data_IF_528326531710
#
_entry.id   IF_528326531710
#
_cell.length_a   1.000
_cell.length_b   1.000
_cell.length_c   1.000
_cell.angle_alpha   90.00
_cell.angle_beta   90.00
_cell.angle_gamma   90.00
#
_symmetry.space_group_name_H-M   'P 1'
#
loop_
_entity.id
_entity.type
_entity.pdbx_description
1 polymer ?
#
# COMPACT_ATOMS: atom_id res chain seq x y z
N UNK A 1 -7.98 5.27 -18.53
CA UNK A 1 -5.92 5.70 -18.43
C UNK A 1 -5.83 7.29 -18.50
N UNK A 2 -5.90 7.84 -19.64
CA UNK A 2 -5.37 9.44 -19.33
C UNK A 2 -5.46 10.23 -18.48
N UNK A 3 -6.82 9.98 -17.84
CA UNK A 3 -6.90 10.88 -16.46
C UNK A 3 -6.47 10.18 -15.20
N UNK A 4 -6.41 8.70 -14.90
CA UNK A 4 -5.82 8.31 -14.18
C UNK A 4 -4.04 8.33 -14.21
N UNK A 5 -3.43 8.25 -15.28
CA UNK A 5 -2.34 8.98 -15.35
C UNK A 5 -1.74 10.31 -14.32
N UNK A 6 -2.75 11.02 -14.42
CA UNK A 6 -2.67 12.13 -13.83
C UNK A 6 -2.07 12.52 -12.35
N UNK A 7 -2.94 11.00 -11.85
CA UNK A 7 -3.11 11.12 -10.24
C UNK A 7 -1.88 10.51 -9.60
N UNK A 8 -0.99 11.20 -9.92
CA UNK A 8 0.25 10.58 -9.21
C UNK A 8 0.54 12.00 -8.03
N UNK A 9 1.46 11.62 -6.99
CA UNK A 9 1.58 12.20 -5.74
C UNK A 9 3.35 12.36 -5.46
N UNK A 10 3.58 13.64 -6.08
CA UNK A 10 5.13 13.89 -5.86
C UNK A 10 5.09 14.51 -4.87
N UNK A 11 6.26 14.65 -4.28
CA UNK A 11 6.71 15.42 -3.52
C UNK A 11 6.26 14.94 -1.69
N UNK A 12 6.29 13.84 -1.61
CA UNK A 12 6.48 12.76 -0.63
C UNK A 12 7.63 13.50 0.26
N UNK A 13 7.63 13.90 1.67
CA UNK A 13 8.42 13.84 2.34
C UNK A 13 9.56 13.10 2.12
N UNK A 14 9.50 11.81 1.96
CA UNK A 14 10.85 10.76 1.73
C UNK A 14 11.70 10.98 0.78
N UNK A 15 10.64 11.60 -0.40
CA UNK A 15 11.22 12.04 -1.87
C UNK A 15 12.15 13.24 -1.86
N UNK A 16 11.57 14.20 -1.07
CA UNK A 16 12.32 15.04 -0.77
C UNK A 16 13.45 14.91 -0.11
N UNK A 17 13.73 14.21 0.85
CA UNK A 17 14.59 13.68 1.41
C UNK A 17 15.48 12.86 0.72
N UNK A 18 15.39 12.00 -0.64
CA UNK A 18 15.53 11.39 -1.38
C UNK A 18 16.88 12.58 -2.61
N UNK A 19 15.77 13.45 -2.82
CA UNK A 19 16.59 14.91 -3.43
C UNK A 19 17.51 15.13 -3.06
N UNK A 20 17.85 15.28 -1.50
CA UNK A 20 19.10 16.01 -0.29
C UNK A 20 18.31 16.50 0.29
N UNK A 21 17.74 16.98 1.01
CA UNK A 21 16.58 17.83 1.86
C UNK A 21 16.94 16.81 3.10
N UNK A 22 18.00 16.80 3.89
CA UNK A 22 18.49 16.03 5.17
C UNK A 22 17.33 16.58 5.85
N UNK A 23 16.39 17.77 5.94
CA UNK A 23 15.57 17.91 6.70
C UNK A 23 14.38 17.74 6.82
N UNK A 24 13.61 16.98 5.68
CA UNK A 24 12.51 16.99 5.00
C UNK A 24 11.83 15.48 6.04
N UNK A 25 12.79 14.65 6.59
CA UNK A 25 12.78 13.80 7.67
C UNK A 25 13.00 13.97 8.94
N UNK A 26 12.73 13.66 9.77
CA UNK A 26 13.36 13.67 11.33
C UNK A 26 14.11 12.28 11.73
N UNK A 27 14.43 12.20 12.58
CA UNK A 27 15.44 11.23 13.38
C UNK A 27 14.72 9.39 13.43
N UNK A 28 13.51 9.79 13.67
CA UNK A 28 12.43 8.79 14.30
C UNK A 28 12.27 8.32 12.48
N UNK A 29 11.65 8.90 11.64
CA UNK A 29 11.83 8.26 10.63
C UNK A 29 12.80 8.04 9.48
N UNK A 30 14.02 8.25 9.67
CA UNK A 30 15.28 8.14 9.11
C UNK A 30 15.60 6.56 10.10
N UNK A 31 15.42 6.32 10.79
CA UNK A 31 15.81 5.16 11.99
C UNK A 31 14.55 3.92 11.18
N UNK A 32 12.94 4.34 11.21
CA UNK A 32 12.17 3.65 10.33
C UNK A 32 12.15 2.98 8.96
N UNK A 33 13.01 4.10 8.23
CA UNK A 33 13.76 3.52 7.11
C UNK A 33 14.39 2.46 7.13
N UNK A 34 15.60 2.77 7.49
CA UNK A 34 17.02 2.02 8.02
C UNK A 34 15.79 0.31 8.51
N UNK A 35 15.35 0.57 8.97
CA UNK A 35 15.23 -0.70 9.85
C UNK A 35 14.02 -1.50 8.92
N UNK A 36 13.46 -1.19 7.87
CA UNK A 36 12.54 -0.84 7.13
C UNK A 36 13.23 -1.63 5.54
N UNK A 37 14.56 -1.15 5.63
CA UNK A 37 15.20 -1.75 4.83
C UNK A 37 16.06 -3.52 4.81
N UNK A 38 16.64 -2.97 6.47
CA UNK A 38 17.36 -4.24 7.35
C UNK A 38 16.54 -5.23 7.48
N UNK A 39 15.40 -5.27 7.95
CA UNK A 39 14.42 -6.09 8.47
C UNK A 39 13.70 -6.79 7.41
N UNK A 40 14.04 -6.77 5.27
CA UNK A 40 14.19 -7.25 4.53
C UNK A 40 12.34 -6.35 3.75
N UNK A 41 11.97 -5.88 4.52
CA UNK A 41 10.74 -5.32 3.39
C UNK A 41 10.72 -4.96 2.12
N UNK A 42 12.26 -3.78 1.75
CA UNK A 42 12.40 -3.56 0.36
C UNK A 42 12.59 -4.92 -0.22
N UNK A 43 12.63 -6.15 0.01
CA UNK A 43 12.85 -6.94 -1.49
C UNK A 43 11.51 -7.27 -1.89
N UNK A 44 10.47 -6.92 -1.23
CA UNK A 44 9.13 -6.84 -2.22
C UNK A 44 8.12 -5.53 -2.31
N UNK A 45 8.80 -4.18 -1.37
CA UNK A 45 8.55 -3.06 -1.38
C UNK A 45 9.58 -2.04 -2.02
N UNK A 46 9.79 -2.13 -3.11
CA UNK A 46 10.94 -1.39 -3.39
C UNK A 46 10.29 -0.76 -4.92
N UNK A 47 11.37 0.16 -5.70
CA UNK A 47 10.82 1.07 -6.89
C UNK A 47 10.28 2.41 -6.24
N UNK A 48 10.02 3.21 -7.51
CA UNK A 48 9.14 4.26 -7.17
C UNK A 48 8.25 4.26 -6.45
N UNK A 49 7.06 3.54 -6.79
CA UNK A 49 5.99 3.39 -5.64
C UNK A 49 5.83 2.58 -4.23
N UNK A 50 7.69 1.63 -4.53
CA UNK A 50 7.38 1.33 -3.25
C UNK A 50 6.61 -0.23 -2.78
N UNK A 51 6.72 -0.91 -4.20
CA UNK A 51 5.87 -2.02 -4.57
C UNK A 51 5.11 -1.95 -5.85
N UNK A 52 3.96 -2.62 -6.00
CA UNK A 52 3.47 -2.55 -7.28
C UNK A 52 4.21 -3.30 -8.54
N UNK A 53 4.92 -4.03 -8.48
CA UNK A 53 6.29 -4.35 -9.69
C UNK A 53 6.38 -6.03 -9.43
N UNK A 54 5.53 -6.30 -8.19
CA UNK A 54 5.32 -7.96 -8.59
C UNK A 54 4.29 -8.78 -7.90
N UNK A 55 4.80 -10.20 -7.84
CA UNK A 55 3.38 -10.72 -7.04
C UNK A 55 4.12 -11.47 -5.60
N UNK A 56 3.32 -11.53 -4.79
CA UNK A 56 4.07 -12.24 -3.41
C UNK A 56 3.17 -12.92 -2.94
N UNK A 57 3.78 -13.77 -2.13
CA UNK A 57 2.73 -14.69 -0.85
C UNK A 57 2.34 -13.88 -0.04
N UNK A 58 1.08 -13.87 0.49
CA UNK A 58 0.74 -13.38 1.61
C UNK A 58 0.75 -14.51 2.75
N UNK A 59 2.09 -14.27 3.77
CA UNK A 59 1.94 -15.15 4.30
C UNK A 59 3.11 -16.21 4.12
N UNK A 60 4.29 -15.44 3.71
CA UNK A 60 5.51 -16.78 3.18
C UNK A 60 5.99 -17.60 5.11
N UNK A 61 6.09 -16.81 5.92
CA UNK A 61 6.64 -17.90 7.04
C UNK A 61 5.66 -18.56 7.95
N UNK A 62 4.50 -17.78 7.72
CA UNK A 62 3.35 -18.39 9.03
C UNK A 62 1.92 -17.61 8.18
N UNK A 63 0.74 -18.41 7.69
CA UNK A 63 -0.08 -18.47 6.68
C UNK A 63 -0.94 -17.48 7.28
N UNK A 64 -1.29 -16.28 6.32
CA UNK A 64 -2.18 -15.09 7.04
C UNK A 64 -3.81 -15.39 7.04
N UNK A 65 -4.35 -15.77 8.21
CA UNK A 65 -5.75 -16.37 8.78
C UNK A 65 -7.13 -14.92 8.08
N UNK A 66 -7.43 -15.24 7.21
CA UNK A 66 -8.60 -14.81 6.83
C UNK A 66 -9.49 -15.26 6.61
N UNK A 67 -10.95 -14.46 7.11
CA UNK A 67 -12.42 -15.06 6.17
C UNK A 67 -12.39 -15.53 4.66
N UNK A 68 -12.11 -14.26 4.12
CA UNK A 68 -11.89 -14.16 2.77
C UNK A 68 -11.54 -15.04 1.99
N UNK A 69 -12.11 -15.38 1.01
CA UNK A 69 -11.86 -16.36 0.16
C UNK A 69 -10.98 -16.17 -1.37
N UNK A 70 -10.54 -15.03 -1.18
CA UNK A 70 -9.68 -14.86 -2.02
C UNK A 70 -8.61 -15.63 -2.40
N UNK A 71 -8.52 -16.38 -3.45
CA UNK A 71 -6.73 -17.17 -3.92
C UNK A 71 -5.87 -16.55 -4.86
N UNK A 72 -5.94 -15.17 -4.73
CA UNK A 72 -5.09 -14.06 -5.43
C UNK A 72 -4.59 -14.63 -6.83
N UNK A 73 -3.37 -15.00 -7.04
CA UNK A 73 -2.93 -15.20 -8.37
C UNK A 73 -3.53 -16.41 -9.07
N UNK A 74 -3.93 -17.21 -8.30
CA UNK A 74 -4.54 -18.50 -8.43
C UNK A 74 -5.85 -18.61 -9.13
N UNK A 75 -6.43 -17.67 -9.13
CA UNK A 75 -7.99 -17.67 -9.56
C UNK A 75 -7.45 -17.03 -11.00
N UNK A 76 -6.41 -16.61 -11.16
CA UNK A 76 -6.56 -16.14 -12.55
C UNK A 76 -5.35 -17.09 -13.94
N UNK A 77 -4.87 -17.85 -12.62
CA UNK A 77 -3.64 -18.82 -13.24
C UNK A 77 -3.87 -20.49 -13.69
N UNK A 78 -4.98 -20.68 -12.09
CA UNK A 78 -4.91 -22.31 -12.19
C UNK A 78 -3.62 -22.92 -11.53
N UNK A 79 -2.98 -22.34 -11.04
CA UNK A 79 -1.06 -22.92 -10.62
C UNK A 79 -1.34 -22.84 -9.37
N UNK A 80 -1.56 -23.98 -8.86
CA UNK A 80 -1.70 -24.36 -7.22
C UNK A 80 -0.56 -23.56 -6.45
N UNK A 81 0.86 -23.16 -7.34
CA UNK A 81 2.06 -22.65 -6.92
C UNK A 81 2.02 -20.87 -6.69
N UNK A 82 0.42 -20.72 -7.24
CA UNK A 82 0.42 -18.83 -7.45
C UNK A 82 -0.96 -18.47 -6.50
N UNK A 83 -0.92 -19.54 -5.47
CA UNK A 83 -2.02 -19.80 -4.66
C UNK A 83 -1.28 -18.61 -3.22
N UNK A 84 -2.76 -17.61 -3.30
CA UNK A 84 -2.58 -16.71 -2.47
C UNK A 84 -1.01 -15.84 -2.58
N UNK A 85 -0.39 -15.86 -3.93
CA UNK A 85 0.42 -14.65 -4.02
C UNK A 85 -0.71 -13.53 -4.76
N UNK A 86 -0.71 -12.34 -4.01
CA UNK A 86 -1.13 -11.31 -4.75
C UNK A 86 0.21 -10.10 -5.08
N UNK A 87 -0.61 -8.90 -5.91
CA UNK A 87 0.16 -8.20 -6.09
C UNK A 87 1.02 -7.38 -5.05
N UNK A 88 1.70 -6.90 -4.84
CA UNK A 88 2.38 -6.30 -3.62
C UNK A 88 1.82 -4.75 -3.42
N UNK A 89 1.53 -4.09 -2.95
CA UNK A 89 0.29 -2.89 -3.10
C UNK A 89 1.63 -1.68 -3.06
N UNK A 90 1.56 -0.89 -4.09
CA UNK A 90 2.17 0.26 -3.62
C UNK A 90 1.95 0.91 -2.18
N UNK A 91 3.06 1.03 -1.07
CA UNK A 91 3.14 2.13 0.08
C UNK A 91 2.96 3.42 -0.06
N UNK A 92 2.90 3.67 -1.45
CA UNK A 92 2.58 5.36 -1.72
C UNK A 92 0.99 5.76 -0.98
N UNK A 93 1.04 6.88 -0.17
CA UNK A 93 -0.03 7.18 0.09
C UNK A 93 -0.82 6.38 1.74
N UNK A 94 -0.08 5.34 1.71
CA UNK A 94 -0.85 4.40 2.86
C UNK A 94 -1.37 4.96 4.02
N UNK A 95 -0.43 6.03 4.15
CA UNK A 95 -1.17 6.70 5.68
C UNK A 95 -2.94 7.03 5.23
N UNK A 96 -3.12 6.92 3.91
CA UNK A 96 -4.66 7.83 3.55
C UNK A 96 -5.33 6.24 3.07
N UNK A 97 -5.18 4.97 3.15
CA UNK A 97 -6.10 3.93 2.52
C UNK A 97 -6.20 2.62 3.31
N UNK A 98 -6.36 3.36 4.38
CA UNK A 98 -6.78 2.49 5.81
C UNK A 98 -8.27 1.96 4.92
N UNK A 99 -8.83 1.01 5.84
CA UNK A 99 -7.88 -0.33 6.23
C UNK A 99 -7.06 -0.90 5.34
N UNK A 100 -6.31 -1.86 5.96
CA UNK A 100 -5.07 -2.56 5.42
C UNK A 100 -5.18 -3.95 5.07
N UNK A 101 -4.69 -4.33 4.00
CA UNK A 101 -4.55 -5.50 3.37
C UNK A 101 -5.97 -5.74 2.43
N UNK A 102 -5.66 -7.30 1.53
CA UNK A 102 -6.86 -7.10 0.71
C UNK A 102 -8.32 -7.75 1.16
N UNK A 103 -8.27 -8.09 2.37
CA UNK A 103 -9.52 -8.13 3.24
C UNK A 103 -10.23 -7.15 4.01
N UNK A 104 -9.32 -5.89 3.94
CA UNK A 104 -9.06 -5.31 5.16
C UNK A 104 -9.27 -4.65 6.63
N UNK A 105 -8.74 -6.51 7.27
CA UNK A 105 -8.59 -6.79 8.30
C UNK A 105 -7.79 -6.11 9.26
N UNK A 106 -6.88 -5.05 8.81
CA UNK A 106 -6.10 -4.32 9.87
C UNK A 106 -6.55 -3.07 9.90
N UNK A 107 -7.04 -2.64 10.78
CA UNK A 107 -7.71 -0.85 10.81
C UNK A 107 -6.36 0.46 11.02
N UNK A 108 -5.11 -0.20 11.61
CA UNK A 108 -3.93 0.79 11.88
C UNK A 108 -2.70 0.56 10.90
N UNK A 109 -2.04 1.01 10.33
CA UNK A 109 -0.23 0.93 10.16
C UNK A 109 0.39 0.30 10.94
N UNK A 110 0.11 -0.06 12.41
CA UNK A 110 0.95 -0.67 13.61
C UNK A 110 0.49 -2.05 13.74
N UNK A 111 -0.54 -2.46 13.17
CA UNK A 111 -1.07 -4.01 12.61
C UNK A 111 -0.59 -4.60 11.72
N UNK A 112 -0.80 -3.49 10.22
CA UNK A 112 -0.42 -3.78 9.40
C UNK A 112 1.10 -4.20 9.52
N UNK A 113 2.16 -3.27 9.78
CA UNK A 113 3.43 -3.79 10.20
C UNK A 113 4.02 -5.02 11.06
N UNK A 114 3.02 -4.97 12.38
CA UNK A 114 3.03 -6.12 12.83
C UNK A 114 3.11 -7.55 12.20
N UNK A 115 2.01 -7.82 11.69
CA UNK A 115 1.65 -8.79 10.66
C UNK A 115 2.63 -8.89 9.52
N UNK A 116 3.20 -7.80 8.88
CA UNK A 116 3.41 -7.82 7.70
C UNK A 116 5.33 -8.71 8.44
N UNK A 117 6.09 -8.05 9.39
CA UNK A 117 7.02 -8.32 10.33
C UNK A 117 6.57 -9.63 10.42
N UNK A 118 5.97 -10.80 11.25
CA UNK A 118 5.53 -11.89 11.58
C UNK A 118 5.04 -12.93 10.84
N UNK A 119 4.49 -12.59 9.93
CA UNK A 119 3.96 -13.26 8.71
C UNK A 119 4.62 -13.84 7.17
N UNK A 120 5.62 -12.73 7.16
CA UNK A 120 6.98 -12.56 5.90
C UNK A 120 8.07 -12.56 6.22
N UNK A 121 8.63 -12.01 7.52
CA UNK A 121 9.35 -11.91 7.74
C UNK A 121 10.52 -13.00 8.94
N UNK A 122 9.05 -12.92 10.03
CA UNK A 122 9.19 -14.22 11.00
C UNK A 122 9.95 -13.51 12.11
N UNK A 123 9.60 -11.53 12.40
CA UNK A 123 10.34 -10.82 12.95
C UNK A 123 9.13 -10.64 13.52
N UNK A 124 9.52 -10.12 15.35
CA UNK A 124 8.43 -9.60 16.38
C UNK A 124 9.36 -8.20 16.26
N UNK A 125 8.58 -7.11 15.82
CA UNK A 125 9.18 -6.10 16.52
C UNK A 125 8.66 -5.35 17.75
N UNK A 126 9.34 -4.74 18.18
CA UNK A 126 8.96 -4.20 19.50
C UNK A 126 7.91 -3.19 19.03
N UNK A 127 7.67 -2.53 20.29
CA UNK A 127 6.81 -1.37 19.57
C UNK A 127 7.46 0.06 19.21
N UNK A 128 8.92 0.42 19.44
CA UNK A 128 9.43 1.19 19.20
C UNK A 128 9.61 1.21 17.96
N UNK A 129 10.12 0.04 17.42
CA UNK A 129 10.59 -0.66 16.08
C UNK A 129 9.22 -0.43 14.86
N UNK A 130 8.45 -0.91 15.42
CA UNK A 130 6.78 -0.74 14.93
C UNK A 130 6.50 0.85 15.13
N UNK A 131 6.62 1.67 15.94
CA UNK A 131 6.48 3.08 15.88
C UNK A 131 7.46 3.84 14.96
N UNK A 132 8.48 3.52 14.71
CA UNK A 132 9.80 3.74 14.00
C UNK A 132 8.97 3.41 12.11
N UNK A 133 9.08 2.34 11.97
CA UNK A 133 8.46 1.78 10.69
C UNK A 133 7.36 2.70 10.38
N UNK A 134 6.39 2.70 10.98
CA UNK A 134 4.70 3.65 11.01
C UNK A 134 5.89 4.75 10.83
N UNK A 135 6.41 5.68 11.37
CA UNK A 135 6.56 6.98 10.84
C UNK A 135 6.91 7.01 9.58
N UNK A 136 8.59 6.01 9.14
CA UNK A 136 8.71 6.20 8.01
C UNK A 136 7.87 5.96 6.93
N UNK A 137 6.73 5.08 7.10
CA UNK A 137 5.76 4.95 5.93
C UNK A 137 4.69 5.94 5.39
N UNK A 138 4.37 6.84 6.75
CA UNK A 138 4.16 8.29 6.60
C UNK A 138 4.80 9.24 5.67
N UNK A 139 6.34 9.03 5.68
CA UNK A 139 7.05 9.96 4.65
C UNK A 139 6.76 9.80 3.52
N UNK A 140 5.28 8.63 2.87
CA UNK A 140 5.69 8.60 1.58
C UNK A 140 4.56 9.09 1.17
N UNK A 141 3.41 10.10 2.11
CA UNK A 141 1.98 10.51 1.56
C UNK A 141 2.56 11.47 0.91
N UNK A 142 2.34 12.21 -0.14
CA UNK A 142 2.79 12.66 -1.26
C UNK A 142 1.31 13.99 -1.49
N UNK A 143 2.08 15.23 -2.39
CA UNK A 143 0.80 16.03 -2.62
C UNK A 143 -0.15 15.20 -2.99
N UNK A 144 -1.22 15.51 -2.29
CA UNK A 144 -2.55 14.92 -3.56
C UNK A 144 -2.95 15.63 -4.59
N UNK A 145 -3.86 14.93 -5.56
CA UNK A 145 -4.51 15.47 -6.95
C UNK A 145 -5.40 16.70 -6.58
N UNK A 146 -4.79 17.90 -7.12
CA UNK A 146 -5.72 19.30 -7.45
C UNK A 146 -6.81 18.52 -8.78
N UNK A 147 -8.03 18.39 -8.57
CA UNK A 147 -8.72 17.90 -8.93
C UNK A 147 -10.02 18.95 -9.53
N UNK A 148 -10.43 19.75 -10.14
CA UNK A 148 -11.76 20.64 -10.31
C UNK A 148 -12.64 19.76 -10.92
N UNK A 149 -14.08 19.66 -9.78
CA UNK A 149 -15.19 18.79 -9.79
C UNK A 149 -15.87 18.97 -11.00
N UNK A 150 -16.17 17.82 -11.85
CA UNK A 150 -16.13 17.95 -13.34
C UNK A 150 -17.71 18.23 -13.81
N UNK A 151 -18.01 19.38 -14.45
CA UNK A 151 -20.03 19.04 -14.52
C UNK A 151 -20.04 18.43 -15.58
N UNK A 152 -20.76 17.10 -15.43
CA UNK A 152 -21.07 16.31 -15.94
C UNK A 152 -22.60 17.12 -17.10
N UNK A 153 -22.88 16.81 -18.20
CA UNK A 153 -23.85 17.28 -19.28
C UNK A 153 -25.06 15.94 -18.13
N UNK A 154 -26.36 17.14 -18.26
CA UNK A 154 -27.88 16.65 -18.07
C UNK A 154 -27.89 15.41 -18.86
N UNK A 155 -28.78 14.58 -18.28
CA UNK A 155 -29.56 13.85 -19.12
C UNK A 155 -30.46 14.09 -20.44
N UNK A 156 -31.14 13.32 -21.54
CA UNK A 156 -31.81 13.63 -22.15
C UNK A 156 -33.03 12.64 -22.22
N UNK A 157 -34.01 12.31 -23.36
CA UNK A 157 -35.06 11.73 -23.34
C UNK A 157 -34.63 10.29 -24.14
N UNK A 158 -33.61 10.51 -24.66
CA UNK A 158 -32.62 9.33 -25.51
C UNK A 158 -31.98 8.41 -23.98
N UNK A 159 -31.53 9.13 -22.62
CA UNK A 159 -30.51 8.83 -21.97
C UNK A 159 -31.35 7.52 -21.49
N UNK A 160 -30.47 6.59 -21.18
CA UNK A 160 -31.10 5.20 -20.32
C UNK A 160 -31.43 5.51 -19.16
N UNK A 161 -32.66 5.25 -18.33
CA UNK A 161 -33.05 5.54 -17.03
C UNK A 161 -32.24 4.75 -16.14
N UNK A 162 -31.59 5.26 -14.94
CA UNK A 162 -30.90 4.43 -14.22
C UNK A 162 -32.03 3.26 -13.64
N UNK A 163 -31.66 2.19 -13.16
CA UNK A 163 -32.46 0.94 -12.60
C UNK A 163 -31.88 0.50 -11.00
N UNK A 164 -31.98 1.22 -10.21
CA UNK A 164 -31.28 0.69 -8.92
C UNK A 164 -31.89 0.95 -7.95
N UNK A 165 -33.00 -0.05 -8.24
CA UNK A 165 -33.89 -1.28 -7.38
C UNK A 165 -34.02 -2.50 -8.14
N UNK A 166 -33.67 -2.51 -9.64
CA UNK A 166 -33.76 -4.38 -10.67
C UNK A 166 -32.32 -4.77 -10.02
#
# INVERSE_FOLDING_TARGET
AAFEETLVTPNARFDQWLKGDKKAINAQELRGYRLFKEAGCVACHNGPNLGGSSFQRMGIVEPYKTANSAEGRFAVTGKDADRFNFKVPTLRNVELTYPYFHDGAADTLAQAVDTMGRLQLGRTFTDAENADIVAFLKTLTGEQPQITLPILPPSSDKTRRPQPFD
#
